data_IF_581536737000
#
_entry.id   IF_581536737000
#
_cell.length_a   1.000
_cell.length_b   1.000
_cell.length_c   1.000
_cell.angle_alpha   90.00
_cell.angle_beta   90.00
_cell.angle_gamma   90.00
#
_symmetry.space_group_name_H-M   'P 1'
#
loop_
_entity.id
_entity.type
_entity.pdbx_description
1 polymer ?
#
# COMPACT_ATOMS: atom_id res chain seq x y z
N UNK A 1 -3.53 -14.73 0.90
CA UNK A 1 -2.22 -14.43 0.43
C UNK A 1 -2.14 -13.28 1.05
N UNK A 2 -0.96 -12.35 0.87
CA UNK A 2 -0.39 -10.76 1.45
C UNK A 2 -0.28 -10.33 -0.02
N UNK A 3 -1.02 -9.17 -0.16
CA UNK A 3 -0.80 -8.35 -1.45
C UNK A 3 -0.59 -6.97 -0.39
N UNK A 4 0.43 -6.53 -1.43
CA UNK A 4 1.04 -5.02 -0.97
C UNK A 4 0.41 -3.86 -2.55
N UNK A 5 0.02 -2.95 -2.08
CA UNK A 5 -0.39 -2.28 -3.05
C UNK A 5 -0.02 -0.75 -2.85
N UNK A 6 0.49 -0.42 -3.99
CA UNK A 6 0.90 1.29 -3.70
C UNK A 6 0.51 2.12 -4.60
N UNK A 7 0.03 3.10 -4.28
CA UNK A 7 -1.26 4.16 -5.10
C UNK A 7 -0.56 5.44 -5.05
N UNK A 8 -0.51 6.16 -6.23
CA UNK A 8 -0.12 7.47 -6.34
C UNK A 8 -0.94 8.39 -6.43
N UNK A 9 -2.19 7.96 -6.33
CA UNK A 9 -3.23 9.35 -5.89
C UNK A 9 -4.46 9.31 -5.15
N UNK A 10 -4.88 10.33 -3.92
CA UNK A 10 -5.70 10.35 -2.99
C UNK A 10 -6.92 8.94 -3.44
N UNK A 11 -7.34 9.48 -4.45
CA UNK A 11 -8.58 9.21 -5.00
C UNK A 11 -8.67 7.98 -4.40
N UNK A 12 -7.51 7.42 -5.47
CA UNK A 12 -7.69 5.94 -5.74
C UNK A 12 -6.94 5.62 -4.16
N UNK A 13 -6.37 5.49 -3.34
CA UNK A 13 -5.74 5.57 -1.92
C UNK A 13 -7.40 5.00 -1.22
N UNK A 14 -7.73 6.14 -1.37
CA UNK A 14 -9.13 6.41 -0.30
C UNK A 14 -9.96 5.27 -0.32
N UNK A 15 -10.34 4.93 -1.83
CA UNK A 15 -11.17 3.91 -2.24
C UNK A 15 -10.39 2.66 -1.71
N UNK A 16 -9.52 2.60 -1.78
CA UNK A 16 -9.05 1.15 -1.08
C UNK A 16 -9.42 0.72 -0.09
N UNK A 17 -8.40 2.19 0.74
CA UNK A 17 -8.92 1.70 2.25
C UNK A 17 -10.34 2.26 2.83
N UNK A 18 -11.02 2.41 2.29
CA UNK A 18 -12.63 1.87 2.46
C UNK A 18 -13.24 0.85 2.24
N UNK A 19 -12.51 -0.01 1.23
CA UNK A 19 -13.05 -1.16 0.89
C UNK A 19 -12.45 -2.28 2.43
N UNK A 20 -11.42 -1.99 2.58
CA UNK A 20 -10.60 -2.84 3.88
C UNK A 20 -11.53 -2.93 4.95
N UNK A 21 -11.61 -4.64 5.32
CA UNK A 21 -11.95 -4.55 6.64
C UNK A 21 -10.59 -4.93 7.76
N UNK A 22 -11.06 -4.74 8.92
CA UNK A 22 -10.18 -4.45 10.54
C UNK A 22 -8.69 -3.67 9.88
N UNK A 23 -9.25 -2.39 10.06
CA UNK A 23 -8.14 -1.41 9.20
C UNK A 23 -7.30 -1.46 10.72
N UNK A 24 -5.90 -1.13 10.16
CA UNK A 24 -4.68 -1.10 11.30
C UNK A 24 -3.87 0.01 10.56
N UNK A 25 -3.45 1.23 10.63
CA UNK A 25 -2.35 1.97 10.32
C UNK A 25 -1.27 1.91 10.69
N UNK A 26 -0.07 2.00 10.16
CA UNK A 26 0.88 1.88 10.60
C UNK A 26 2.14 2.82 10.06
N UNK A 27 3.62 2.93 10.24
CA UNK A 27 3.84 3.85 9.91
C UNK A 27 4.64 4.91 10.40
N UNK A 28 6.10 5.18 9.65
CA UNK A 28 6.78 6.60 10.79
C UNK A 28 6.91 7.42 9.08
N UNK A 29 6.20 8.96 9.84
CA UNK A 29 7.14 10.26 9.06
C UNK A 29 7.03 9.53 7.60
N UNK A 30 8.07 9.46 6.60
CA UNK A 30 7.74 9.36 5.49
C UNK A 30 6.96 8.11 4.43
N UNK A 31 6.51 7.43 4.92
CA UNK A 31 5.34 6.32 4.43
C UNK A 31 4.74 5.40 5.62
N UNK A 32 3.24 5.77 5.01
CA UNK A 32 2.07 5.10 5.78
C UNK A 32 1.77 4.31 5.53
N UNK A 33 1.21 3.08 6.13
CA UNK A 33 1.19 1.98 5.33
C UNK A 33 -0.38 1.91 6.18
N UNK A 34 -1.47 0.87 5.26
CA UNK A 34 -2.71 0.54 6.27
C UNK A 34 -2.83 -0.93 6.16
N UNK A 35 -3.16 -1.42 6.74
CA UNK A 35 -3.07 -2.57 6.86
C UNK A 35 -4.83 -2.99 6.98
N UNK A 36 -5.57 -4.11 5.91
CA UNK A 36 -6.25 -4.83 6.30
C UNK A 36 -6.94 -5.99 5.69
N UNK A 37 -7.67 -6.70 5.48
CA UNK A 37 -8.58 -7.67 5.17
C UNK A 37 -9.43 -7.61 3.75
N UNK A 38 -9.36 -8.14 2.52
CA UNK A 38 -9.75 -7.69 1.83
C UNK A 38 -10.06 -8.88 0.73
N UNK A 39 -11.49 -9.34 0.66
CA UNK A 39 -11.68 -10.70 0.23
C UNK A 39 -11.04 -11.81 0.80
N UNK A 40 -10.55 -11.77 1.77
CA UNK A 40 -10.00 -13.07 3.10
C UNK A 40 -8.36 -12.66 2.56
N UNK A 41 -7.85 -11.84 1.96
CA UNK A 41 -6.47 -11.63 1.80
C UNK A 41 -6.22 -10.29 2.78
N UNK A 42 -4.37 -10.50 2.79
CA UNK A 42 -4.41 -9.72 3.65
C UNK A 42 -3.68 -8.67 2.80
N UNK A 43 -4.60 -7.22 2.99
CA UNK A 43 -3.55 -6.18 2.16
C UNK A 43 -3.05 -4.89 3.02
N UNK A 44 -2.25 -4.43 2.26
CA UNK A 44 -1.14 -3.61 2.65
C UNK A 44 -1.09 -2.15 1.65
N UNK A 45 -1.84 -1.22 2.34
CA UNK A 45 -1.66 -0.04 1.61
C UNK A 45 -0.69 0.79 1.34
N UNK A 46 0.34 1.34 0.48
CA UNK A 46 0.79 2.69 1.01
C UNK A 46 0.59 3.55 -0.07
N UNK A 47 0.54 4.78 0.21
CA UNK A 47 0.67 6.11 -0.89
C UNK A 47 1.99 6.39 -0.61
N UNK A 48 2.30 6.51 -2.21
CA UNK A 48 3.82 7.19 -2.50
C UNK A 48 3.38 8.52 -2.82
N UNK A 49 3.79 9.23 -3.52
CA UNK A 49 4.73 10.84 -4.00
C UNK A 49 4.28 10.64 -5.33
N UNK A 50 3.86 11.23 -5.99
CA UNK A 50 3.96 11.21 -7.97
C UNK A 50 5.51 10.95 -8.22
N UNK A 51 6.34 10.00 -8.70
CA UNK A 51 7.56 9.83 -9.13
C UNK A 51 7.98 8.54 -8.94
N UNK A 52 8.45 7.91 -10.00
CA UNK A 52 9.44 6.37 -9.90
C UNK A 52 10.23 6.03 -8.77
N UNK A 53 11.01 7.15 -8.37
CA UNK A 53 11.52 7.15 -7.47
C UNK A 53 11.05 7.05 -6.32
N UNK A 54 10.01 7.78 -6.01
CA UNK A 54 9.43 7.23 -4.55
C UNK A 54 8.57 6.16 -4.43
N UNK A 55 7.74 5.59 -5.96
CA UNK A 55 7.54 4.03 -5.86
C UNK A 55 8.20 3.29 -5.08
N UNK A 56 9.74 3.55 -5.82
CA UNK A 56 10.50 2.18 -5.61
C UNK A 56 10.89 2.14 -4.40
N UNK A 57 11.09 3.70 -3.54
CA UNK A 57 11.94 3.18 -2.12
C UNK A 57 10.27 3.08 -1.58
N UNK A 58 8.96 2.91 -1.61
CA UNK A 58 8.14 2.54 -1.49
C UNK A 58 7.97 1.00 -1.21
N UNK A 59 7.87 0.72 -2.62
CA UNK A 59 8.13 -0.58 -2.48
C UNK A 59 9.05 -1.60 -1.70
N UNK A 60 10.15 -1.18 -2.15
CA UNK A 60 11.55 -1.42 -1.03
C UNK A 60 11.15 -1.59 0.55
N UNK A 61 10.40 -0.48 0.77
CA UNK A 61 10.43 -0.62 2.13
C UNK A 61 8.93 -1.18 2.66
N UNK A 62 7.92 -1.59 1.50
CA UNK A 62 6.81 -2.38 2.16
C UNK A 62 7.43 -3.98 2.06
N UNK A 63 8.32 -4.21 0.89
CA UNK A 63 8.51 -5.84 1.10
C UNK A 63 9.83 -6.09 2.15
N UNK A 64 10.37 -4.84 3.13
CA UNK A 64 11.23 -4.94 3.76
C UNK A 64 9.93 -5.40 5.40
N UNK A 65 9.39 -4.61 5.35
CA UNK A 65 8.49 -4.68 6.89
C UNK A 65 7.12 -5.82 6.58
N UNK A 66 6.45 -5.79 5.01
CA UNK A 66 5.81 -6.73 5.08
C UNK A 66 5.61 -8.21 4.51
N UNK A 67 6.71 -7.92 3.70
CA UNK A 67 7.57 -9.31 3.09
C UNK A 67 6.29 -10.00 1.97
N UNK A 68 5.13 -8.93 1.16
CA UNK A 68 3.97 -9.29 0.50
C UNK A 68 4.33 -10.49 -0.49
N UNK A 69 3.63 -11.53 -1.04
CA UNK A 69 3.34 -12.35 -1.97
C UNK A 69 3.41 -12.05 -3.37
N UNK A 70 2.63 -10.38 -3.13
CA UNK A 70 3.11 -9.86 -4.38
C UNK A 70 2.60 -8.12 -4.32
N UNK A 71 3.05 -7.53 -5.52
CA UNK A 71 2.81 -5.72 -5.30
C UNK A 71 1.84 -5.64 -6.61
N UNK A 72 1.36 -4.55 -6.50
CA UNK A 72 0.35 -4.30 -7.21
C UNK A 72 0.60 -2.33 -7.40
N UNK A 73 1.20 -2.02 -8.17
CA UNK A 73 1.07 -0.82 -8.47
C UNK A 73 0.08 -0.14 -9.32
N UNK A 74 -0.67 0.76 -8.57
CA UNK A 74 -1.94 1.69 -9.46
C UNK A 74 -1.35 3.19 -9.43
N UNK A 75 -2.10 3.76 -10.62
CA UNK A 75 -2.06 5.00 -10.51
C UNK A 75 -1.31 5.52 -11.57
N UNK A 76 -0.87 4.69 -12.21
CA UNK A 76 -0.10 5.17 -13.50
C UNK A 76 0.98 5.64 -13.33
N UNK A 77 1.76 5.83 -14.41
CA UNK A 77 2.94 5.99 -14.90
C UNK A 77 3.56 6.77 -15.24
#
# INVERSE_FOLDING_TARGET
MTIGIISAMDSEHRRLVERLQDKNTSGDGSFRYVEGTLGGNHVILTQCGIGKVNAAVGATELIRRFAPDCIVSTGVA
#
